data_IF_602613825753
#
_entry.id   IF_602613825753
#
_cell.length_a   1.000
_cell.length_b   1.000
_cell.length_c   1.000
_cell.angle_alpha   90.00
_cell.angle_beta   90.00
_cell.angle_gamma   90.00
#
_symmetry.space_group_name_H-M   'P 1'
#
loop_
_entity.id
_entity.type
_entity.pdbx_description
1 polymer ?
#
# COMPACT_ATOMS: atom_id res chain seq x y z
N UNK A 1 10.19 15.24 -4.38
CA UNK A 1 9.39 13.96 -4.46
C UNK A 1 10.29 13.90 -2.42
N UNK A 2 11.34 14.10 -2.41
CA UNK A 2 12.23 13.37 -0.92
C UNK A 2 12.23 14.13 0.39
N UNK A 3 11.08 15.07 0.12
CA UNK A 3 11.10 15.95 1.10
C UNK A 3 10.19 15.43 2.60
N UNK A 4 10.08 16.75 3.12
CA UNK A 4 9.41 16.54 4.73
C UNK A 4 7.87 16.12 3.95
N UNK A 5 7.56 15.06 4.22
CA UNK A 5 6.25 14.21 3.76
C UNK A 5 5.52 13.25 4.51
N UNK A 6 4.53 13.37 4.05
CA UNK A 6 3.88 11.46 5.24
C UNK A 6 3.86 11.29 6.25
N UNK A 7 4.71 10.19 6.72
CA UNK A 7 4.52 9.69 8.53
C UNK A 7 5.72 11.01 8.96
N UNK A 8 6.74 11.12 8.44
CA UNK A 8 7.17 12.58 9.19
C UNK A 8 6.58 14.00 9.44
N UNK A 9 5.87 14.29 8.80
CA UNK A 9 5.15 15.52 8.99
C UNK A 9 3.72 14.98 10.17
N UNK A 10 3.53 14.26 10.05
CA UNK A 10 2.09 13.95 11.15
C UNK A 10 2.40 13.25 12.63
N UNK A 11 3.58 13.36 13.31
CA UNK A 11 4.42 13.39 14.46
C UNK A 11 5.13 14.63 14.75
N UNK A 12 5.81 15.57 13.48
CA UNK A 12 6.67 16.95 14.17
C UNK A 12 5.68 17.90 14.82
N UNK A 13 6.42 18.32 15.56
CA UNK A 13 5.73 19.45 16.40
C UNK A 13 4.52 20.71 15.12
N UNK A 14 5.69 21.23 14.44
CA UNK A 14 5.35 22.12 13.89
C UNK A 14 4.19 21.62 12.71
N UNK A 15 3.41 20.29 12.87
CA UNK A 15 2.18 19.56 11.54
C UNK A 15 1.60 19.11 12.64
N UNK A 16 1.81 18.43 13.93
CA UNK A 16 1.03 17.24 14.59
C UNK A 16 -0.26 17.87 14.70
N UNK A 17 -0.19 19.04 15.08
CA UNK A 17 -1.72 19.56 15.28
C UNK A 17 -2.58 19.56 14.45
N UNK A 18 -1.98 19.48 12.96
CA UNK A 18 -3.35 19.60 11.93
C UNK A 18 -3.63 18.29 11.60
N UNK A 19 -2.60 17.42 12.15
CA UNK A 19 -2.96 15.70 11.15
C UNK A 19 -3.64 15.38 12.94
N UNK A 20 -3.82 15.76 14.06
CA UNK A 20 -5.09 15.95 14.81
C UNK A 20 -6.29 16.37 14.42
N UNK A 21 -6.08 17.31 13.32
CA UNK A 21 -7.86 17.78 12.71
C UNK A 21 -8.01 16.36 11.85
N UNK A 22 -7.29 15.88 11.30
CA UNK A 22 -7.61 14.39 10.44
C UNK A 22 -8.28 13.65 10.83
N UNK A 23 -7.12 13.11 11.64
CA UNK A 23 -7.75 11.91 12.92
C UNK A 23 -8.79 12.22 13.76
N UNK A 24 -9.74 13.34 13.88
CA UNK A 24 -10.79 13.55 14.71
C UNK A 24 -11.64 13.64 13.77
N UNK A 25 -11.67 13.73 11.81
CA UNK A 25 -12.38 13.61 10.82
C UNK A 25 -12.44 12.49 10.99
N UNK A 26 -11.87 11.47 10.91
CA UNK A 26 -12.29 10.02 10.84
C UNK A 26 -12.58 9.51 12.00
N UNK A 27 -12.30 9.58 13.16
CA UNK A 27 -13.03 9.32 14.20
C UNK A 27 -14.30 9.73 14.43
N UNK A 28 -14.81 11.08 14.02
CA UNK A 28 -16.27 11.41 13.51
C UNK A 28 -17.14 10.22 12.82
N UNK A 29 -16.24 10.19 11.75
CA UNK A 29 -16.40 9.37 10.65
C UNK A 29 -16.57 7.98 10.92
N UNK A 30 -16.18 7.39 11.81
CA UNK A 30 -16.42 5.86 12.17
C UNK A 30 -17.77 6.08 13.60
N UNK A 31 -17.14 6.15 14.35
CA UNK A 31 -17.89 6.57 15.34
C UNK A 31 -19.45 7.17 15.55
N UNK A 32 -18.70 8.15 15.11
CA UNK A 32 -20.73 9.01 15.35
C UNK A 32 -21.55 8.60 13.90
N UNK A 33 -21.07 8.20 12.58
CA UNK A 33 -21.50 7.82 10.78
C UNK A 33 -21.88 6.57 11.05
N UNK A 34 -21.04 5.74 11.72
CA UNK A 34 -20.93 4.21 12.10
C UNK A 34 -20.65 3.90 10.87
N UNK A 35 -19.60 4.66 10.07
CA UNK A 35 -19.19 4.24 9.05
C UNK A 35 -17.79 3.21 9.04
N UNK A 36 -17.80 2.19 10.30
CA UNK A 36 -16.93 1.21 10.74
C UNK A 36 -15.85 0.36 9.47
N UNK A 37 -16.05 0.53 8.33
CA UNK A 37 -15.41 0.31 7.09
C UNK A 37 -14.69 1.25 6.76
N UNK A 38 -14.44 2.39 6.88
CA UNK A 38 -13.28 2.54 6.71
C UNK A 38 -11.22 2.69 7.05
N UNK A 39 -10.86 2.09 6.03
CA UNK A 39 -9.55 2.05 6.82
C UNK A 39 -8.92 3.11 6.69
N UNK A 40 -7.53 3.55 7.41
CA UNK A 40 -6.69 4.58 7.20
C UNK A 40 -5.32 4.05 6.90
N UNK A 41 -4.98 5.13 6.06
CA UNK A 41 -3.68 4.36 5.66
C UNK A 41 -2.16 5.89 5.78
N UNK A 42 -0.87 5.20 6.03
CA UNK A 42 0.25 6.52 6.32
C UNK A 42 0.78 6.43 5.31
N UNK A 43 1.18 7.17 4.47
CA UNK A 43 1.73 7.60 3.14
C UNK A 43 3.03 8.01 3.96
N UNK A 44 3.75 7.44 3.03
CA UNK A 44 5.90 8.00 3.07
C UNK A 44 6.14 7.36 3.69
N UNK A 45 5.81 6.47 4.73
CA UNK A 45 6.55 5.54 6.18
C UNK A 45 7.91 5.29 5.66
N UNK A 46 8.84 5.93 5.88
CA UNK A 46 10.44 5.11 5.94
C UNK A 46 11.02 4.28 6.48
N UNK A 47 10.87 4.34 8.08
CA UNK A 47 10.83 3.01 8.92
C UNK A 47 10.16 2.57 9.59
N UNK A 48 9.78 0.82 10.32
CA UNK A 48 8.92 0.94 11.57
C UNK A 48 9.04 2.12 12.71
N UNK A 49 9.94 2.29 12.93
CA UNK A 49 10.11 3.62 14.18
C UNK A 49 9.14 4.68 13.78
N UNK A 50 8.85 5.10 12.76
CA UNK A 50 8.40 6.39 12.30
C UNK A 50 6.84 5.65 11.93
N UNK A 51 6.53 4.72 11.61
CA UNK A 51 5.22 4.10 11.43
C UNK A 51 4.90 4.15 13.27
N UNK A 52 5.47 3.74 14.10
CA UNK A 52 5.14 3.56 16.02
C UNK A 52 5.01 4.79 15.87
N UNK A 53 6.05 6.21 15.73
CA UNK A 53 5.51 7.40 15.88
C UNK A 53 4.15 7.54 15.69
N UNK A 54 3.46 7.43 14.26
CA UNK A 54 2.43 7.81 13.57
C UNK A 54 1.16 7.15 14.54
N UNK A 55 1.49 6.03 15.07
CA UNK A 55 0.36 5.07 15.76
C UNK A 55 0.15 5.95 16.97
N UNK A 56 1.14 6.10 17.42
CA UNK A 56 1.07 6.56 18.94
C UNK A 56 0.20 8.27 19.20
N UNK A 57 1.02 9.29 18.29
CA UNK A 57 0.32 10.17 17.37
C UNK A 57 -1.37 9.78 17.27
N UNK A 58 -1.75 8.77 16.23
CA UNK A 58 -3.12 8.60 16.23
C UNK A 58 -3.56 7.99 17.66
N UNK A 59 -3.25 7.92 18.49
CA UNK A 59 -3.90 7.34 19.84
C UNK A 59 -3.94 9.10 20.56
N UNK A 60 -2.85 9.54 20.75
CA UNK A 60 -2.85 10.78 21.30
C UNK A 60 -4.79 11.55 21.11
N UNK A 61 -4.94 11.66 19.66
CA UNK A 61 -6.33 12.42 19.03
C UNK A 61 -7.56 11.94 18.79
N UNK A 62 -7.08 9.99 19.95
CA UNK A 62 -8.04 9.29 20.22
C UNK A 62 -8.77 8.15 19.17
N UNK A 63 -7.52 8.42 18.13
CA UNK A 63 -7.99 7.00 17.05
C UNK A 63 -7.41 6.16 17.02
N UNK A 64 -7.51 5.15 18.07
CA UNK A 64 -7.11 4.17 18.22
C UNK A 64 -6.51 2.69 17.22
N UNK A 65 -5.85 2.32 16.83
CA UNK A 65 -5.51 0.91 16.14
C UNK A 65 -6.47 -0.38 16.88
N UNK A 66 -7.07 -1.28 16.47
CA UNK A 66 -7.95 -2.07 17.23
C UNK A 66 -9.18 -1.96 17.20
N UNK A 67 -9.44 0.04 18.04
CA UNK A 67 -10.42 0.13 18.50
C UNK A 67 -11.57 0.48 17.84
N UNK A 68 -13.00 0.10 17.90
CA UNK A 68 -13.80 -0.02 17.15
C UNK A 68 -13.23 -1.14 15.30
N UNK A 69 -12.56 -1.91 15.70
CA UNK A 69 -12.23 -2.15 14.40
C UNK A 69 -11.67 -1.47 13.11
N UNK A 70 -10.82 -0.46 14.01
CA UNK A 70 -9.99 0.74 13.54
C UNK A 70 -8.68 -0.17 12.66
N UNK A 71 -8.49 -0.73 11.49
CA UNK A 71 -7.27 -1.28 10.87
C UNK A 71 -6.12 -0.26 10.28
N UNK A 72 -5.38 -0.16 10.45
CA UNK A 72 -4.12 1.49 9.78
C UNK A 72 -3.06 0.67 8.63
N UNK A 73 -3.08 0.56 7.92
CA UNK A 73 -1.96 0.46 6.54
C UNK A 73 -1.41 1.30 6.36
N UNK A 74 0.34 0.48 5.78
CA UNK A 74 1.09 1.21 5.24
C UNK A 74 1.01 1.36 3.55
N UNK A 75 1.65 2.79 3.14
CA UNK A 75 1.68 2.76 1.74
C UNK A 75 3.31 2.21 1.91
N UNK A 76 3.27 0.72 0.75
CA UNK A 76 4.52 0.36 0.67
C UNK A 76 4.98 0.94 -0.68
N UNK A 77 5.71 2.38 -0.26
CA UNK A 77 6.09 2.81 -1.41
C UNK A 77 7.59 3.04 -1.73
N UNK A 78 8.13 2.88 -0.35
CA UNK A 78 9.53 3.16 -0.19
C UNK A 78 10.71 1.44 -0.55
N UNK A 79 11.41 1.62 -0.70
CA UNK A 79 12.43 0.15 -0.65
C UNK A 79 12.66 0.03 0.60
N UNK A 80 12.89 0.75 1.55
CA UNK A 80 13.06 0.45 2.65
C UNK A 80 11.14 -0.49 3.68
N UNK A 81 10.25 0.23 2.99
CA UNK A 81 9.36 -0.77 3.81
C UNK A 81 9.09 -2.36 2.74
N UNK A 82 9.71 -2.83 1.82
CA UNK A 82 9.79 -3.92 1.19
C UNK A 82 10.74 -4.61 2.06
N UNK A 83 12.02 -3.89 1.98
CA UNK A 83 13.31 -4.53 2.79
C UNK A 83 12.64 -4.87 4.30
N UNK A 84 11.80 -4.23 4.83
CA UNK A 84 11.92 -4.34 6.73
C UNK A 84 10.13 -4.50 6.41
N UNK A 85 9.53 -5.14 4.97
CA UNK A 85 8.18 -5.20 5.25
C UNK A 85 7.68 -6.45 6.57
N UNK A 86 8.47 -7.25 7.24
CA UNK A 86 7.97 -7.82 8.27
C UNK A 86 8.05 -7.04 9.89
N UNK A 87 9.55 -6.22 9.93
CA UNK A 87 8.92 -5.02 10.87
C UNK A 87 7.84 -4.52 10.66
N UNK A 88 7.66 -3.72 10.02
CA UNK A 88 6.32 -2.96 8.95
C UNK A 88 4.91 -3.54 9.56
N UNK A 89 4.91 -5.28 9.57
CA UNK A 89 3.93 -5.73 9.49
C UNK A 89 3.47 -5.96 10.79
N UNK A 90 4.58 -6.03 12.25
CA UNK A 90 4.26 -5.91 13.39
C UNK A 90 3.69 -4.34 13.41
N UNK A 91 3.32 -3.49 12.92
CA UNK A 91 3.24 -2.01 13.53
C UNK A 91 1.68 -2.43 12.65
N UNK A 92 1.72 -2.32 11.26
CA UNK A 92 0.25 -2.16 10.45
C UNK A 92 -0.45 -3.01 10.35
N UNK A 93 -1.47 -3.17 9.72
CA UNK A 93 -2.88 -3.95 9.90
C UNK A 93 -2.50 -4.85 8.13
N UNK A 94 -2.00 -3.71 7.63
CA UNK A 94 -1.80 -4.34 5.98
C UNK A 94 -1.09 -3.22 5.26
N UNK A 95 -0.82 -3.58 4.07
CA UNK A 95 0.02 -2.82 3.11
C UNK A 95 -0.60 -2.56 1.72
N UNK A 96 -0.78 -1.27 1.27
CA UNK A 96 -1.04 -1.17 -0.25
C UNK A 96 0.31 -0.74 -0.66
N UNK A 97 0.67 -0.92 -2.10
CA UNK A 97 1.83 -0.95 -2.45
C UNK A 97 1.36 0.17 -3.52
N UNK A 98 2.28 0.93 -2.93
CA UNK A 98 1.92 2.62 -3.91
C UNK A 98 2.98 2.44 -5.14
N UNK A 99 2.76 1.79 -6.52
CA UNK A 99 3.92 1.57 -7.35
C UNK A 99 4.39 2.39 -7.69
N UNK A 100 3.63 3.52 -8.34
CA UNK A 100 4.21 4.74 -8.97
C UNK A 100 5.20 5.30 -8.17
N UNK A 101 5.54 5.99 -6.44
CA UNK A 101 6.35 6.40 -5.78
C UNK A 101 7.69 4.70 -5.64
N UNK A 102 7.27 3.71 -5.52
CA UNK A 102 7.93 2.61 -5.66
C UNK A 102 8.71 2.54 -6.54
N UNK A 103 8.13 2.35 -7.90
CA UNK A 103 8.96 2.67 -9.08
C UNK A 103 9.93 3.74 -9.28
N UNK A 104 9.53 4.98 -8.90
CA UNK A 104 10.33 6.20 -9.27
C UNK A 104 11.71 5.93 -8.03
N UNK A 105 11.83 5.30 -6.80
CA UNK A 105 12.67 4.99 -5.83
C UNK A 105 13.22 4.09 -6.11
N UNK A 106 12.92 2.89 -6.21
CA UNK A 106 13.72 1.61 -7.06
C UNK A 106 14.43 2.16 -8.11
N UNK A 107 14.15 3.02 -9.56
CA UNK A 107 14.98 3.17 -10.52
C UNK A 107 15.89 4.50 -10.45
N UNK A 108 15.56 5.41 -9.21
CA UNK A 108 16.04 6.43 -9.00
C UNK A 108 15.81 7.23 -10.17
N UNK A 109 14.47 7.78 -10.20
CA UNK A 109 13.96 8.95 -10.81
C UNK A 109 13.36 9.52 -10.67
N UNK A 110 12.38 10.94 -11.50
CA UNK A 110 11.64 11.36 -11.39
C UNK A 110 11.15 11.47 -12.39
N UNK A 111 9.55 10.98 -12.28
CA UNK A 111 8.82 10.50 -13.73
C UNK A 111 8.44 11.75 -14.04
N UNK A 112 8.08 13.30 -13.41
CA UNK A 112 7.96 13.86 -13.91
C UNK A 112 8.58 15.15 -14.45
N UNK A 113 10.10 14.24 -14.58
CA UNK A 113 10.85 14.43 -15.86
C UNK A 113 11.12 14.14 -16.93
N UNK A 114 10.72 15.30 -18.16
CA UNK A 114 11.02 14.93 -19.73
C UNK A 114 12.00 14.18 -20.01
N UNK A 115 13.22 14.41 -19.42
CA UNK A 115 14.39 13.90 -19.58
C UNK A 115 14.16 12.41 -19.84
N UNK A 116 13.93 11.87 -18.20
CA UNK A 116 13.92 10.09 -17.60
C UNK A 116 12.54 9.93 -17.72
N UNK A 117 11.75 10.42 -17.43
CA UNK A 117 10.15 10.06 -17.76
C UNK A 117 10.20 8.85 -18.49
N UNK A 118 10.78 8.58 -19.75
CA UNK A 118 10.64 7.32 -20.78
C UNK A 118 11.22 5.99 -20.39
N UNK A 119 11.78 6.35 -19.12
CA UNK A 119 12.56 4.60 -18.62
C UNK A 119 11.55 4.18 -17.52
N UNK A 120 10.27 5.31 -17.03
CA UNK A 120 9.66 4.82 -15.75
C UNK A 120 8.64 3.81 -16.59
N UNK A 121 9.25 2.68 -15.77
CA UNK A 121 8.27 1.41 -15.98
C UNK A 121 8.08 0.66 -14.81
N UNK A 122 6.47 0.51 -13.97
CA UNK A 122 6.43 -0.29 -13.35
C UNK A 122 6.72 -1.88 -13.08
N UNK A 123 6.71 -2.24 -14.48
CA UNK A 123 6.89 -4.05 -15.36
C UNK A 123 8.25 -4.12 -14.65
N UNK A 124 9.35 -3.13 -14.40
CA UNK A 124 10.78 -2.96 -14.56
C UNK A 124 10.90 -4.13 -13.08
N UNK A 125 11.65 -5.18 -13.86
CA UNK A 125 12.26 -6.61 -12.86
C UNK A 125 12.40 -6.26 -11.73
N UNK A 126 13.19 -4.72 -11.33
CA UNK A 126 13.72 -4.51 -10.02
C UNK A 126 12.42 -4.28 -9.32
N UNK A 127 11.19 -3.85 -9.77
CA UNK A 127 10.23 -3.56 -8.94
C UNK A 127 9.28 -4.79 -8.67
N UNK A 128 9.00 -5.74 -10.09
CA UNK A 128 8.38 -6.95 -9.76
C UNK A 128 8.96 -8.05 -8.46
N UNK A 129 10.25 -7.64 -8.83
CA UNK A 129 11.01 -8.52 -7.34
C UNK A 129 10.62 -7.95 -5.76
N UNK A 130 10.61 -6.53 -6.08
CA UNK A 130 10.29 -6.21 -4.98
C UNK A 130 8.75 -6.41 -4.14
N UNK A 131 7.98 -5.88 -5.45
CA UNK A 131 6.68 -6.30 -4.91
C UNK A 131 6.03 -7.79 -4.60
N UNK A 132 6.96 -8.72 -5.39
CA UNK A 132 6.51 -10.40 -5.15
C UNK A 132 7.25 -10.83 -3.64
N UNK A 133 8.28 -10.10 -3.22
CA UNK A 133 8.99 -9.92 -2.04
C UNK A 133 7.83 -9.35 -1.05
N UNK A 134 7.36 -8.17 -1.19
CA UNK A 134 6.58 -7.19 -0.01
C UNK A 134 5.75 -8.49 -0.05
N UNK A 135 4.50 -8.79 -1.06
CA UNK A 135 3.21 -9.67 -0.69
C UNK A 135 3.71 -10.86 0.08
N UNK A 136 4.52 -11.74 -0.74
CA UNK A 136 5.36 -12.63 0.17
C UNK A 136 5.15 -12.70 1.89
N UNK A 137 5.97 -11.55 1.87
CA UNK A 137 6.57 -11.45 3.19
C UNK A 137 5.11 -11.07 4.18
N UNK A 138 4.55 -10.35 4.21
CA UNK A 138 3.24 -9.92 4.02
C UNK A 138 2.05 -10.92 4.21
N UNK A 139 2.37 -12.09 3.50
CA UNK A 139 1.59 -13.17 3.83
C UNK A 139 2.21 -14.62 4.81
N UNK A 140 3.72 -14.56 4.78
CA UNK A 140 4.19 -15.16 5.48
C UNK A 140 4.00 -14.61 7.52
N UNK A 141 3.76 -13.36 7.06
CA UNK A 141 3.13 -12.65 8.98
C UNK A 141 2.84 -13.83 9.56
N UNK A 142 3.15 -13.43 11.08
CA UNK A 142 1.97 -14.32 11.61
C UNK A 142 1.35 -12.75 13.22
N UNK A 143 0.46 -12.22 12.78
CA UNK A 143 -0.77 -12.60 11.48
C UNK A 143 -0.37 -12.15 10.20
N UNK A 144 -1.34 -13.19 9.76
CA UNK A 144 -1.10 -12.83 8.20
C UNK A 144 -1.67 -11.15 7.90
N UNK A 145 -0.98 -10.83 7.36
CA UNK A 145 -1.35 -9.23 6.75
C UNK A 145 -1.66 -8.95 5.41
N UNK A 146 -2.99 -8.17 4.87
CA UNK A 146 -3.43 -8.21 3.75
C UNK A 146 -2.48 -7.29 2.92
N UNK A 147 -2.30 -7.46 1.78
CA UNK A 147 -1.41 -6.45 1.02
C UNK A 147 -2.52 -6.06 -0.40
N UNK A 148 -2.50 -5.25 -0.85
CA UNK A 148 -3.14 -4.21 -1.96
C UNK A 148 -1.96 -3.82 -2.82
N UNK A 149 -2.21 -3.15 -3.74
CA UNK A 149 -1.93 -2.55 -4.64
C UNK A 149 -2.97 -1.58 -5.44
N UNK A 150 -1.96 -0.22 -5.27
CA UNK A 150 -3.09 1.14 -5.99
C UNK A 150 -1.90 1.91 -6.24
N UNK A 151 -2.23 2.39 -7.67
CA UNK A 151 -1.72 3.20 -9.13
C UNK A 151 -2.52 2.65 -10.30
N UNK A 152 -1.91 3.75 -11.26
CA UNK A 152 -2.49 3.27 -12.44
C UNK A 152 -1.84 2.12 -13.28
N UNK A 153 -0.68 1.13 -12.92
CA UNK A 153 0.26 0.02 -13.32
C UNK A 153 -0.96 -0.97 -13.71
N UNK A 154 -1.77 -1.27 -12.92
CA UNK A 154 -2.67 -2.74 -13.14
C UNK A 154 -3.77 -2.25 -13.96
N UNK A 155 -4.20 -1.05 -14.31
CA UNK A 155 -5.08 -0.48 -15.47
C UNK A 155 -4.61 -0.64 -16.78
N UNK A 156 -3.50 0.17 -16.71
CA UNK A 156 -3.04 0.50 -17.79
C UNK A 156 -2.28 -0.99 -18.34
N UNK A 157 -1.54 -1.63 -17.63
CA UNK A 157 -0.66 -3.13 -18.08
C UNK A 157 -1.25 -4.29 -17.32
N UNK A 158 -2.44 -5.13 -18.37
CA UNK A 158 -3.30 -6.29 -17.99
C UNK A 158 -2.17 -6.96 -17.53
N UNK A 159 -1.08 -7.41 -18.44
CA UNK A 159 -0.09 -8.34 -18.10
C UNK A 159 0.67 -8.07 -16.41
N UNK A 160 0.41 -6.88 -15.55
CA UNK A 160 0.74 -6.67 -14.42
C UNK A 160 -0.07 -6.80 -13.49
N UNK A 161 -1.12 -6.86 -13.69
CA UNK A 161 -2.30 -7.63 -13.01
C UNK A 161 -2.33 -8.80 -13.25
N UNK A 162 -1.96 -9.55 -14.16
CA UNK A 162 -1.87 -11.02 -14.27
C UNK A 162 -0.72 -11.61 -13.67
N UNK A 163 0.39 -11.05 -13.06
CA UNK A 163 2.24 -10.91 -12.37
C UNK A 163 1.32 -10.92 -10.52
N UNK A 164 0.29 -10.09 -10.58
CA UNK A 164 -0.02 -9.69 -9.19
C UNK A 164 -0.87 -11.08 -8.80
N UNK A 165 -1.88 -11.72 -9.28
CA UNK A 165 -3.22 -12.60 -9.27
C UNK A 165 -1.99 -13.64 -8.83
N UNK A 166 -1.11 -14.19 -9.94
CA UNK A 166 0.25 -15.00 -10.21
C UNK A 166 0.63 -15.08 -8.58
N UNK A 167 1.30 -13.65 -8.08
CA UNK A 167 2.01 -13.34 -6.75
C UNK A 167 1.00 -13.64 -5.58
N UNK A 168 -0.04 -13.44 -5.58
CA UNK A 168 -1.70 -14.06 -4.92
C UNK A 168 -2.06 -12.93 -4.18
N UNK A 169 -1.87 -11.85 -4.61
CA UNK A 169 -2.19 -10.06 -4.49
C UNK A 169 -3.81 -10.36 -3.60
N UNK A 170 -4.03 -9.82 -2.47
CA UNK A 170 -5.25 -9.71 -2.03
C UNK A 170 -6.71 -8.53 -2.52
N UNK A 171 -5.84 -7.40 -3.09
CA UNK A 171 -6.98 -6.94 -3.43
C UNK A 171 -5.74 -5.73 -4.91
N UNK A 172 -6.96 -4.93 -6.18
CA UNK A 172 -6.56 -4.59 -6.73
C UNK A 172 -7.01 -3.13 -6.88
N UNK A 173 -6.61 -2.24 -6.77
CA UNK A 173 -7.62 -0.98 -6.90
C UNK A 173 -7.33 -0.17 -7.95
N UNK A 174 -8.19 0.21 -9.08
CA UNK A 174 -8.20 0.47 -10.30
C UNK A 174 -9.27 1.57 -10.55
N UNK A 175 -8.74 2.32 -11.64
CA UNK A 175 -9.52 3.57 -12.39
C UNK A 175 -11.13 2.67 -12.81
N UNK A 176 -12.81 3.74 -12.39
CA UNK A 176 -13.84 2.73 -12.54
C UNK A 176 -13.81 2.07 -13.80
N UNK A 177 -13.29 3.04 -14.91
CA UNK A 177 -13.67 3.23 -16.06
C UNK A 177 -12.92 1.46 -16.50
N UNK A 178 -11.99 0.70 -16.16
CA UNK A 178 -11.57 -0.31 -16.32
C UNK A 178 -11.93 -1.39 -15.47
N UNK A 179 -12.37 -1.74 -14.63
CA UNK A 179 -12.98 -2.41 -13.71
C UNK A 179 -13.50 -3.34 -13.96
N UNK A 180 -14.40 -3.38 -15.26
CA UNK A 180 -14.80 -4.63 -15.54
C UNK A 180 -14.26 -5.61 -16.56
N UNK A 181 -13.18 -4.94 -17.40
CA UNK A 181 -12.41 -6.03 -18.23
C UNK A 181 -11.54 -5.88 -17.43
N UNK A 182 -10.74 -5.14 -16.39
CA UNK A 182 -9.82 -5.99 -15.71
C UNK A 182 -10.36 -7.24 -14.82
N UNK A 183 -11.48 -6.81 -14.35
CA UNK A 183 -12.00 -8.02 -13.39
C UNK A 183 -12.06 -9.28 -14.30
N UNK A 184 -12.62 -9.25 -15.13
CA UNK A 184 -12.56 -10.34 -16.55
C UNK A 184 -11.29 -11.05 -17.01
N UNK A 185 -10.38 -10.47 -16.91
CA UNK A 185 -9.13 -11.01 -17.08
C UNK A 185 -8.84 -11.35 -15.99
N UNK A 186 -8.76 -11.47 -15.27
CA UNK A 186 -7.97 -11.63 -13.92
C UNK A 186 -8.90 -13.24 -13.57
N UNK A 187 -10.26 -12.86 -13.30
CA UNK A 187 -10.76 -14.19 -13.50
C UNK A 187 -10.75 -15.31 -14.36
N UNK A 188 -10.01 -15.07 -15.41
CA UNK A 188 -9.53 -15.98 -16.55
C UNK A 188 -7.86 -16.66 -15.92
N UNK A 189 -7.53 -15.50 -15.43
CA UNK A 189 -6.15 -15.55 -15.06
C UNK A 189 -6.04 -16.71 -13.91
N UNK A 190 -7.07 -16.33 -12.54
CA UNK A 190 -7.35 -17.30 -11.73
C UNK A 190 -7.92 -18.95 -11.91
N UNK A 191 -8.47 -19.23 -13.25
CA UNK A 191 -8.76 -20.06 -13.83
C UNK A 191 -7.84 -21.27 -14.30
N UNK A 192 -6.95 -20.43 -15.35
CA UNK A 192 -5.77 -21.11 -15.29
C UNK A 192 -4.84 -21.25 -14.41
N UNK A 193 -4.58 -20.67 -13.47
CA UNK A 193 -4.00 -21.04 -12.12
C UNK A 193 -4.34 -22.24 -11.74
N UNK A 194 -5.75 -22.50 -11.22
CA UNK A 194 -6.45 -23.37 -10.72
C UNK A 194 -6.97 -24.52 -11.44
N UNK A 195 -6.40 -24.83 -12.93
CA UNK A 195 -6.35 -26.00 -13.35
C UNK A 195 -4.88 -26.29 -14.20
N UNK A 196 -3.91 -25.07 -13.78
CA UNK A 196 -2.35 -25.57 -13.16
C UNK A 196 -2.00 -25.98 -12.51
N UNK A 197 -2.90 -26.02 -11.48
CA UNK A 197 -2.35 -26.70 -9.88
C UNK A 197 -3.28 -27.82 -9.67
N UNK A 198 -4.09 -28.61 -10.45
CA UNK A 198 -4.70 -29.25 -10.38
C UNK A 198 -3.89 -30.82 -10.99
N UNK A 199 -3.13 -30.32 -12.15
CA UNK A 199 -2.42 -30.84 -13.03
C UNK A 199 -1.00 -31.50 -12.66
N UNK A 200 -0.69 -30.96 -11.69
CA UNK A 200 0.36 -31.70 -10.72
C UNK A 200 0.25 -32.30 -9.66
#
# INVERSE_FOLDING_TARGET
MLGWRGASRYYHERFKAAFGLECKAIKKVRDEMGLANVKVMVPFCRTPEEGRKVIRTMEEFGLTQGENGLEVYVMSELPSNVLLAEDFADVFDGFSIGSNDLTQLVLGMDRDSDIISRISDERSEAVKILVKHAIKVAHDHKPRRKIGICGQAPSDFPEFAEFLVECGIDSISLNPDVVLSTRLNIASVEERIRIGRQKV
#
